data_IF_873986696444
#
_entry.id   IF_873986696444
#
_cell.length_a   1.000
_cell.length_b   1.000
_cell.length_c   1.000
_cell.angle_alpha   90.00
_cell.angle_beta   90.00
_cell.angle_gamma   90.00
#
_symmetry.space_group_name_H-M   'P 1'
#
loop_
_entity.id
_entity.type
_entity.pdbx_description
1 polymer ?
#
# COMPACT_ATOMS: atom_id res chain seq x y z
N UNK A 1 -70.84 -7.22 44.29
CA UNK A 1 -71.03 -6.26 45.48
C UNK A 1 -70.24 -4.85 44.92
N UNK A 2 -71.90 -3.95 44.57
CA UNK A 2 -71.51 -2.61 44.10
C UNK A 2 -70.48 -1.58 45.18
N UNK A 3 -69.53 -0.96 44.72
CA UNK A 3 -69.99 0.49 45.38
C UNK A 3 -68.72 1.26 44.14
N UNK A 4 -69.26 2.54 43.63
CA UNK A 4 -69.02 3.36 43.27
C UNK A 4 -68.62 4.49 44.17
N UNK A 5 -67.86 5.32 43.51
CA UNK A 5 -67.87 7.13 43.44
C UNK A 5 -66.90 7.97 43.47
N UNK A 6 -66.89 8.56 42.26
CA UNK A 6 -66.61 9.95 42.25
C UNK A 6 -64.64 10.45 42.20
N UNK A 7 -64.38 10.68 41.31
CA UNK A 7 -63.72 12.03 40.47
C UNK A 7 -63.06 12.66 41.49
N UNK A 8 -61.67 13.18 41.19
CA UNK A 8 -61.12 14.40 40.84
C UNK A 8 -60.18 14.53 39.71
N UNK A 9 -60.65 15.59 38.84
CA UNK A 9 -59.72 16.16 37.83
C UNK A 9 -58.11 16.51 38.38
N UNK A 10 -57.26 16.87 38.09
CA UNK A 10 -56.34 17.20 38.00
C UNK A 10 -54.84 16.93 36.92
N UNK A 11 -55.20 18.02 36.17
CA UNK A 11 -54.15 18.06 35.08
C UNK A 11 -52.90 17.89 35.59
N UNK A 12 -51.88 17.21 34.96
CA UNK A 12 -50.38 17.03 35.68
C UNK A 12 -49.76 16.95 33.62
N UNK A 13 -49.55 18.40 33.08
CA UNK A 13 -48.84 18.43 32.16
C UNK A 13 -47.34 17.80 32.24
N UNK A 14 -47.02 16.45 31.81
CA UNK A 14 -45.72 16.17 31.88
C UNK A 14 -44.68 16.41 30.54
N UNK A 15 -44.02 17.66 30.43
CA UNK A 15 -43.11 17.90 29.99
C UNK A 15 -42.40 16.79 29.30
N UNK A 16 -42.54 17.18 27.80
CA UNK A 16 -41.61 16.24 27.01
C UNK A 16 -39.48 17.15 27.06
N UNK A 17 -38.63 16.21 27.81
CA UNK A 17 -37.76 16.41 27.64
C UNK A 17 -36.90 15.91 26.44
N UNK A 18 -36.81 16.64 25.43
CA UNK A 18 -36.09 15.90 24.70
C UNK A 18 -33.99 15.92 24.82
N UNK A 19 -33.72 15.33 25.20
CA UNK A 19 -32.72 15.18 25.02
C UNK A 19 -31.83 14.31 23.64
N UNK A 20 -32.04 16.03 22.67
CA UNK A 20 -30.82 15.78 21.32
C UNK A 20 -29.70 16.32 21.83
N UNK A 21 -28.95 15.11 22.39
CA UNK A 21 -27.75 14.84 22.54
C UNK A 21 -26.92 15.50 21.46
N UNK A 22 -26.36 16.74 21.33
CA UNK A 22 -25.32 16.87 19.97
C UNK A 22 -24.48 15.90 20.13
N UNK A 23 -24.37 14.92 18.70
CA UNK A 23 -23.66 13.94 18.27
C UNK A 23 -22.72 14.66 17.98
N UNK A 24 -21.41 14.92 18.29
CA UNK A 24 -20.12 14.82 18.14
C UNK A 24 -19.60 13.64 17.57
N UNK A 25 -19.68 13.74 16.03
CA UNK A 25 -18.85 13.05 15.26
C UNK A 25 -17.74 12.75 16.25
N UNK A 26 -17.22 11.33 16.67
CA UNK A 26 -15.95 11.23 16.75
C UNK A 26 -14.96 11.88 15.76
N UNK A 27 -13.89 12.81 16.05
CA UNK A 27 -12.99 13.41 15.41
C UNK A 27 -11.89 11.84 14.73
N UNK A 28 -12.03 12.07 13.21
CA UNK A 28 -11.44 11.09 12.96
C UNK A 28 -9.88 10.52 14.00
N UNK A 29 -9.23 9.14 14.37
CA UNK A 29 -8.38 8.60 15.11
C UNK A 29 -7.22 9.07 14.18
N UNK A 30 -6.34 10.24 14.27
CA UNK A 30 -5.18 10.34 13.70
C UNK A 30 -4.09 9.55 14.73
N UNK A 31 -2.98 8.90 13.20
CA UNK A 31 -1.78 8.18 13.63
C UNK A 31 -0.75 8.49 13.59
N UNK A 32 0.68 8.55 14.18
CA UNK A 32 1.67 9.69 13.89
C UNK A 32 2.65 7.64 13.97
N UNK A 33 2.36 6.63 14.53
CA UNK A 33 2.67 5.56 14.46
C UNK A 33 2.59 4.61 13.34
N UNK A 34 3.92 4.39 12.37
CA UNK A 34 3.54 3.53 11.01
C UNK A 34 2.98 2.01 11.56
N UNK A 35 2.91 1.49 12.76
CA UNK A 35 2.54 0.18 13.08
C UNK A 35 1.37 0.25 13.47
N UNK A 36 0.78 1.29 14.35
CA UNK A 36 -0.08 1.21 14.93
C UNK A 36 -1.16 1.55 13.87
N UNK A 37 -1.29 2.56 13.33
CA UNK A 37 -1.68 3.28 12.05
C UNK A 37 -1.93 2.00 10.91
N UNK A 38 -0.80 0.45 10.46
CA UNK A 38 -1.08 -0.30 9.72
C UNK A 38 -2.10 -1.31 10.59
N UNK A 39 -1.88 -1.75 11.45
CA UNK A 39 -2.53 -2.71 12.11
C UNK A 39 -4.78 -1.95 12.76
N UNK A 40 -4.73 -0.58 12.59
CA UNK A 40 -5.82 -0.39 12.61
C UNK A 40 -6.18 -0.18 11.09
N UNK A 41 -6.10 0.21 9.95
CA UNK A 41 -6.21 0.23 8.37
C UNK A 41 -6.32 -1.00 8.09
N UNK A 42 -5.24 -1.88 8.10
CA UNK A 42 -5.52 -3.19 7.72
C UNK A 42 -4.22 -2.91 5.89
N UNK A 43 -4.99 -2.69 4.94
CA UNK A 43 -4.34 -2.70 3.89
C UNK A 43 -4.33 -1.55 3.16
N UNK A 44 -3.84 -0.70 2.71
CA UNK A 44 -3.80 0.61 1.89
C UNK A 44 -2.27 0.90 1.15
N UNK A 45 -2.28 1.19 -0.05
CA UNK A 45 -1.51 1.37 -0.70
C UNK A 45 -0.35 2.49 -0.44
N UNK A 46 -1.01 3.48 -0.01
CA UNK A 46 -0.79 4.73 0.47
C UNK A 46 -0.99 5.18 1.80
N UNK A 47 -0.34 5.45 2.59
CA UNK A 47 -0.63 6.35 3.75
C UNK A 47 -1.96 7.71 3.63
N UNK A 48 -3.21 7.27 4.21
CA UNK A 48 -4.19 8.10 3.71
C UNK A 48 -4.21 9.25 5.11
N UNK A 49 -5.29 9.96 4.94
CA UNK A 49 -5.22 11.66 5.97
C UNK A 49 -5.49 11.18 7.45
N UNK A 50 -5.82 9.72 7.40
CA UNK A 50 -5.46 9.31 8.76
C UNK A 50 -3.84 9.09 9.52
N UNK A 51 -3.06 8.80 8.74
CA UNK A 51 -1.70 9.35 9.27
C UNK A 51 -1.76 10.64 9.21
N UNK A 52 0.06 11.21 10.04
CA UNK A 52 -0.25 12.27 10.92
C UNK A 52 1.46 12.51 10.37
N UNK A 53 2.34 11.34 10.65
CA UNK A 53 3.44 11.12 10.87
C UNK A 53 4.38 11.97 9.62
N UNK A 54 5.75 12.01 9.65
CA UNK A 54 6.59 11.93 8.46
C UNK A 54 6.39 10.95 7.17
N UNK A 55 5.84 11.57 5.97
CA UNK A 55 6.15 11.14 4.93
C UNK A 55 6.53 9.73 4.45
N UNK A 56 7.96 9.37 5.16
CA UNK A 56 7.97 8.28 5.66
C UNK A 56 8.57 7.99 7.02
N UNK A 57 8.84 7.46 7.94
CA UNK A 57 8.58 7.76 9.50
C UNK A 57 9.96 7.08 9.45
N UNK A 58 10.87 7.60 10.37
CA UNK A 58 12.25 7.30 10.67
C UNK A 58 12.45 5.74 10.69
N UNK A 59 11.82 4.70 11.58
CA UNK A 59 11.16 3.53 11.86
C UNK A 59 11.22 2.41 10.86
N UNK A 60 10.72 3.01 9.50
CA UNK A 60 10.33 2.36 8.51
C UNK A 60 11.90 2.31 7.76
N UNK A 61 12.55 3.71 7.71
CA UNK A 61 14.18 3.52 7.32
C UNK A 61 14.95 3.01 8.33
N UNK A 62 15.20 2.98 9.30
CA UNK A 62 15.96 1.96 10.39
C UNK A 62 15.44 0.55 10.17
N UNK A 63 14.54 -0.25 9.87
CA UNK A 63 13.70 -0.46 8.96
C UNK A 63 14.50 -1.52 8.04
N UNK A 64 14.16 -0.67 7.04
CA UNK A 64 14.92 -0.87 5.34
C UNK A 64 16.43 -0.98 5.57
N UNK A 65 16.98 -0.80 6.48
CA UNK A 65 18.32 -0.34 6.63
C UNK A 65 19.24 -1.89 7.59
N UNK A 66 18.32 -2.27 8.13
CA UNK A 66 17.88 -3.81 8.50
C UNK A 66 17.86 -5.28 7.90
N UNK A 67 16.81 -4.90 6.81
CA UNK A 67 16.00 -5.48 6.05
C UNK A 67 16.82 -5.52 4.62
N UNK A 68 17.47 -4.90 4.26
CA UNK A 68 18.24 -4.72 3.42
C UNK A 68 20.01 -4.93 3.51
N UNK A 69 20.44 -5.13 5.09
CA UNK A 69 21.82 -5.04 5.25
C UNK A 69 22.73 -4.20 4.62
N UNK A 70 21.96 -2.70 4.79
CA UNK A 70 23.10 -1.54 4.07
C UNK A 70 23.19 -0.71 5.56
N UNK A 71 24.43 -1.27 6.27
CA UNK A 71 24.29 -0.34 7.71
C UNK A 71 25.26 0.57 7.41
N UNK A 72 25.89 1.12 6.29
CA UNK A 72 27.00 2.07 5.88
C UNK A 72 26.01 3.03 5.11
N UNK A 73 24.88 2.79 4.78
CA UNK A 73 23.85 3.68 4.06
C UNK A 73 22.91 4.90 4.87
N UNK A 74 23.30 5.87 5.02
CA UNK A 74 23.14 6.96 5.59
C UNK A 74 21.37 6.79 5.44
N UNK A 75 21.30 7.35 6.83
CA UNK A 75 19.30 6.73 6.54
C UNK A 75 18.28 8.01 6.38
N UNK A 76 19.02 9.35 6.15
CA UNK A 76 18.39 10.41 5.23
C UNK A 76 18.32 9.70 3.24
N UNK A 77 18.90 8.90 3.11
CA UNK A 77 18.99 8.41 2.19
C UNK A 77 17.85 7.11 1.94
N UNK A 78 17.87 6.62 2.74
CA UNK A 78 16.83 5.40 2.92
C UNK A 78 15.08 6.07 2.97
N UNK A 79 15.28 7.34 3.71
CA UNK A 79 13.70 7.73 3.93
C UNK A 79 13.43 9.02 2.79
N UNK A 80 14.46 9.43 1.83
CA UNK A 80 14.01 9.77 1.41
C UNK A 80 13.69 9.06 -0.22
N UNK A 81 14.16 7.97 -0.37
CA UNK A 81 14.27 7.11 -1.36
C UNK A 81 12.98 5.94 -1.40
N UNK A 82 12.12 6.06 -0.22
CA UNK A 82 11.65 4.61 0.03
C UNK A 82 10.00 5.15 0.17
N UNK A 83 9.10 4.26 -0.27
CA UNK A 83 7.67 4.39 -0.38
C UNK A 83 7.58 3.77 0.89
N UNK A 84 6.49 3.11 1.44
CA UNK A 84 6.24 2.40 2.77
C UNK A 84 4.58 2.18 2.50
N UNK A 85 3.72 1.49 2.36
CA UNK A 85 1.99 0.27 2.37
C UNK A 85 1.76 -0.12 3.62
N UNK A 86 0.82 0.00 4.01
CA UNK A 86 0.00 -1.55 4.65
C UNK A 86 -0.44 -2.20 4.11
N UNK A 87 0.60 -3.57 4.47
CA UNK A 87 -0.34 -4.97 3.71
C UNK A 87 -0.90 -6.14 4.80
N UNK A 88 -2.00 -6.34 5.27
CA UNK A 88 -2.58 -7.12 5.92
C UNK A 88 -2.42 -7.01 7.59
N UNK A 89 -2.19 -5.59 7.37
CA UNK A 89 -2.23 -5.12 9.24
C UNK A 89 -0.55 -4.66 9.36
N UNK A 90 0.32 -5.13 8.78
CA UNK A 90 1.95 -4.99 9.04
C UNK A 90 2.46 -3.60 8.20
N UNK A 91 3.64 -3.24 8.67
CA UNK A 91 4.41 -2.09 7.55
C UNK A 91 5.28 -2.79 6.61
N UNK A 92 4.84 -2.41 5.40
CA UNK A 92 6.06 -2.63 4.39
C UNK A 92 6.80 -1.38 3.45
N UNK A 93 7.56 -1.54 2.87
CA UNK A 93 8.38 -0.66 2.55
C UNK A 93 8.92 -1.32 1.76
N UNK A 94 9.73 -0.10 0.58
CA UNK A 94 10.41 -0.68 -0.99
C UNK A 94 11.42 0.75 -1.10
N UNK A 95 13.13 0.69 -1.25
CA UNK A 95 13.55 1.34 -1.46
C UNK A 95 13.86 1.44 -3.30
N UNK A 96 13.93 2.61 -3.73
CA UNK A 96 14.09 2.57 -4.96
C UNK A 96 15.42 2.13 -5.70
N UNK A 97 16.49 2.20 -4.65
CA UNK A 97 17.86 1.49 -4.69
C UNK A 97 18.08 1.82 -6.45
N UNK A 98 18.02 0.73 -7.15
CA UNK A 98 18.58 0.35 -8.72
C UNK A 98 16.98 0.44 -9.43
N UNK A 99 16.79 1.82 -9.44
CA UNK A 99 15.57 2.21 -9.65
C UNK A 99 14.62 1.21 -9.90
N UNK A 100 14.20 0.51 -8.67
CA UNK A 100 13.14 -0.07 -8.36
C UNK A 100 11.62 0.27 -8.53
N UNK A 101 10.32 -0.45 -9.07
CA UNK A 101 9.59 0.48 -8.93
C UNK A 101 8.22 0.60 -7.82
N UNK A 102 9.08 1.05 -6.98
CA UNK A 102 8.60 1.07 -5.50
C UNK A 102 6.91 1.36 -5.24
N UNK A 103 6.53 2.22 -6.73
CA UNK A 103 5.23 3.30 -6.61
C UNK A 103 4.12 2.33 -8.11
N UNK A 104 4.72 1.25 -8.77
CA UNK A 104 3.85 0.73 -9.65
C UNK A 104 3.41 -0.87 -9.30
N UNK A 105 2.06 -0.85 -9.83
CA UNK A 105 2.27 -1.82 -9.77
C UNK A 105 2.51 -3.15 -11.03
N UNK A 106 2.46 -4.20 -10.51
CA UNK A 106 3.28 -5.34 -11.17
C UNK A 106 2.57 -5.22 -13.06
N UNK A 107 3.28 -5.49 -13.95
CA UNK A 107 2.84 -5.94 -15.59
C UNK A 107 3.06 -7.03 -15.56
N UNK A 108 1.56 -7.82 -15.49
CA UNK A 108 1.28 -9.13 -15.95
C UNK A 108 1.08 -9.49 -17.64
N UNK A 109 0.64 -8.50 -18.26
CA UNK A 109 0.51 -8.33 -19.68
C UNK A 109 1.87 -9.35 -20.64
N UNK A 110 1.68 -10.29 -21.33
CA UNK A 110 1.91 -11.46 -21.92
C UNK A 110 2.39 -10.57 -23.69
N UNK A 111 1.87 -9.52 -23.74
CA UNK A 111 1.54 -9.07 -24.96
C UNK A 111 3.07 -7.97 -25.17
N UNK A 112 3.88 -8.47 -25.89
CA UNK A 112 4.92 -7.26 -26.18
C UNK A 112 4.57 -5.95 -26.77
N UNK A 113 5.23 -5.14 -25.87
CA UNK A 113 5.18 -3.55 -26.31
C UNK A 113 5.81 -2.91 -27.62
N UNK A 114 5.54 -2.02 -28.11
CA UNK A 114 6.13 -1.63 -29.06
C UNK A 114 7.32 -1.65 -28.94
N UNK A 115 7.81 -1.19 -28.26
CA UNK A 115 9.70 -1.14 -27.58
C UNK A 115 10.22 -2.40 -28.23
N UNK A 116 9.62 -3.61 -27.28
CA UNK A 116 10.52 -4.57 -27.47
C UNK A 116 9.87 -5.50 -29.19
N UNK A 117 9.08 -5.14 -29.84
CA UNK A 117 9.26 -5.15 -30.92
C UNK A 117 10.44 -4.68 -31.64
N UNK A 118 10.22 -3.75 -31.71
CA UNK A 118 11.30 -2.61 -32.10
C UNK A 118 12.76 -3.16 -31.84
N UNK A 119 13.23 -3.42 -30.74
CA UNK A 119 14.23 -4.00 -29.97
C UNK A 119 14.62 -5.24 -30.75
N UNK A 120 13.70 -6.55 -30.79
CA UNK A 120 13.68 -7.59 -31.34
C UNK A 120 14.40 -7.23 -33.15
N UNK A 121 13.60 -6.29 -33.58
CA UNK A 121 13.57 -6.52 -35.08
C UNK A 121 14.76 -5.78 -35.23
N UNK A 122 15.57 -4.87 -34.65
CA UNK A 122 16.86 -4.64 -34.93
C UNK A 122 17.80 -5.97 -34.00
N UNK A 123 17.70 -6.85 -33.06
CA UNK A 123 17.98 -7.60 -32.43
C UNK A 123 17.90 -9.43 -32.70
N UNK A 124 17.89 -9.93 -33.86
CA UNK A 124 16.62 -10.78 -33.99
C UNK A 124 16.54 -12.06 -33.31
N UNK A 125 18.28 -11.88 -32.60
CA UNK A 125 18.62 -13.74 -31.70
C UNK A 125 18.90 -12.68 -30.39
N UNK A 126 18.50 -11.73 -30.47
CA UNK A 126 19.09 -11.34 -28.55
C UNK A 126 18.37 -12.62 -27.72
N UNK A 127 19.19 -12.87 -26.56
CA UNK A 127 18.69 -14.14 -25.70
C UNK A 127 17.72 -13.32 -24.00
N UNK A 128 18.16 -11.84 -24.34
CA UNK A 128 17.11 -11.37 -23.17
C UNK A 128 17.01 -10.16 -23.76
N UNK A 129 16.15 -9.25 -23.33
CA UNK A 129 15.01 -7.97 -23.56
C UNK A 129 15.79 -7.10 -22.69
N UNK A 130 16.74 -5.76 -22.73
CA UNK A 130 16.52 -4.95 -21.14
C UNK A 130 15.80 -4.27 -20.50
N UNK A 131 15.76 -3.94 -19.02
CA UNK A 131 14.99 -3.93 -18.38
C UNK A 131 14.34 -2.08 -18.89
N UNK A 132 15.15 -1.39 -19.89
CA UNK A 132 15.09 -0.23 -20.01
C UNK A 132 13.78 -0.06 -21.12
N UNK A 133 13.32 -1.22 -21.50
CA UNK A 133 12.77 -1.47 -23.14
C UNK A 133 11.71 -2.55 -22.47
N UNK A 134 11.27 -3.24 -21.70
CA UNK A 134 10.61 -3.87 -21.14
C UNK A 134 9.48 -3.11 -20.20
N UNK A 135 10.24 -2.24 -19.76
CA UNK A 135 9.83 -1.79 -18.02
C UNK A 135 10.10 -2.56 -17.03
N UNK A 136 10.14 -1.46 -16.01
CA UNK A 136 10.82 -2.90 -14.83
C UNK A 136 10.25 -3.26 -13.62
N UNK A 137 8.65 -3.10 -14.26
CA UNK A 137 7.08 -3.72 -13.73
C UNK A 137 6.85 -5.16 -14.01
N UNK A 138 7.29 -5.51 -15.31
CA UNK A 138 7.58 -6.93 -15.78
C UNK A 138 7.72 -7.77 -15.11
N UNK A 139 7.01 -9.14 -15.54
CA UNK A 139 7.29 -9.96 -13.73
C UNK A 139 7.89 -10.84 -14.99
N UNK A 140 8.04 -10.51 -16.31
CA UNK A 140 8.57 -11.88 -17.09
C UNK A 140 9.90 -11.31 -17.33
N UNK A 141 10.62 -12.46 -18.08
CA UNK A 141 12.01 -12.52 -18.57
C UNK A 141 11.43 -12.93 -20.23
N UNK A 142 11.71 -11.39 -20.90
CA UNK A 142 11.82 -11.54 -22.44
C UNK A 142 12.94 -11.97 -23.32
N UNK A 143 12.94 -12.33 -24.53
CA UNK A 143 14.01 -12.68 -25.33
C UNK A 143 13.22 -12.10 -26.71
N UNK A 144 14.29 -12.38 -27.97
CA UNK A 144 14.07 -12.27 -29.10
C UNK A 144 14.15 -13.93 -29.65
N UNK A 145 13.49 -13.79 -30.81
CA UNK A 145 13.80 -15.28 -31.45
C UNK A 145 13.28 -14.70 -33.23
N UNK A 146 14.30 -14.78 -33.96
CA UNK A 146 13.84 -14.79 -35.39
C UNK A 146 13.01 -12.82 -35.66
N UNK A 147 13.13 -12.23 -34.82
CA UNK A 147 12.89 -10.80 -34.72
C UNK A 147 11.68 -10.33 -33.98
N UNK A 148 11.25 -11.61 -33.30
CA UNK A 148 9.90 -11.64 -32.65
C UNK A 148 9.92 -11.78 -30.65
N UNK A 149 9.96 -10.32 -30.33
CA UNK A 149 9.70 -10.80 -28.72
C UNK A 149 8.68 -12.28 -28.27
N UNK A 150 9.72 -13.02 -27.46
CA UNK A 150 8.98 -14.07 -26.55
C UNK A 150 9.38 -14.11 -25.28
N UNK A 151 8.26 -14.66 -24.52
CA UNK A 151 8.48 -14.58 -22.79
C UNK A 151 9.11 -15.92 -22.89
N UNK A 152 10.03 -15.78 -21.92
CA UNK A 152 11.10 -17.24 -21.88
C UNK A 152 10.14 -17.77 -20.51
N UNK A 153 9.79 -16.62 -19.39
CA UNK A 153 9.26 -17.41 -17.92
C UNK A 153 9.01 -16.12 -17.35
N UNK A 154 8.16 -16.48 -16.09
CA UNK A 154 7.98 -15.61 -15.27
C UNK A 154 9.17 -15.67 -13.97
N UNK A 155 9.26 -14.40 -13.70
CA UNK A 155 10.65 -14.10 -12.50
C UNK A 155 10.37 -13.74 -11.57
N UNK A 156 9.10 -13.02 -11.64
CA UNK A 156 8.47 -12.36 -10.35
C UNK A 156 6.99 -12.27 -10.09
N UNK A 157 6.60 -12.15 -8.68
CA UNK A 157 5.13 -12.37 -8.50
C UNK A 157 4.77 -11.17 -8.20
N UNK A 158 3.49 -10.74 -8.43
CA UNK A 158 2.84 -9.51 -8.17
C UNK A 158 2.21 -10.50 -6.51
N UNK A 159 2.08 -9.35 -5.41
CA UNK A 159 1.81 -9.43 -4.37
C UNK A 159 0.10 -8.97 -4.56
N UNK A 160 -0.71 -9.60 -3.55
CA UNK A 160 -2.07 -9.38 -3.18
C UNK A 160 -2.68 -7.79 -3.40
N UNK A 161 -1.51 -6.80 -3.37
CA UNK A 161 -1.83 -5.58 -4.02
C UNK A 161 -1.88 -5.10 -5.15
N UNK A 162 -0.98 -6.55 -5.84
CA UNK A 162 -0.21 -6.34 -7.13
C UNK A 162 0.70 -5.21 -7.83
N UNK A 163 1.62 -4.99 -6.35
CA UNK A 163 3.10 -4.84 -6.60
C UNK A 163 4.34 -6.03 -6.28
N UNK A 164 5.13 -5.63 -7.05
CA UNK A 164 6.23 -6.59 -7.24
C UNK A 164 6.81 -7.15 -5.76
N UNK A 165 6.19 -8.36 -5.18
CA UNK A 165 6.56 -8.73 -4.05
C UNK A 165 7.95 -8.55 -3.36
N UNK A 166 8.81 -9.14 -4.34
CA UNK A 166 10.35 -9.19 -3.85
C UNK A 166 10.79 -8.02 -3.65
N UNK A 167 10.14 -7.17 -4.15
CA UNK A 167 11.06 -5.09 -4.16
C UNK A 167 10.57 -4.79 -2.41
N UNK A 168 9.37 -5.71 -1.65
CA UNK A 168 8.89 -4.93 -0.71
C UNK A 168 8.95 -5.77 0.87
N UNK A 169 9.34 -5.15 1.95
CA UNK A 169 10.31 -5.65 3.14
C UNK A 169 9.01 -5.56 4.31
N UNK A 170 8.99 -6.50 4.59
CA UNK A 170 8.54 -6.45 5.70
C UNK A 170 9.04 -5.45 6.88
N UNK A 171 8.63 -4.87 7.44
CA UNK A 171 8.75 -3.72 8.55
C UNK A 171 8.38 -4.29 9.64
N UNK A 172 9.18 -4.95 11.30
CA UNK A 172 8.72 -4.96 12.20
C UNK A 172 8.96 -3.71 13.03
N UNK A 173 8.68 -3.34 14.42
CA UNK A 173 8.88 -2.77 15.52
C UNK A 173 10.36 -3.13 16.23
N UNK A 174 11.14 -3.14 16.40
CA UNK A 174 12.12 -3.10 17.68
C UNK A 174 12.12 -3.43 18.81
#
# INVERSE_FOLDING_TARGET
MKLARFAVCLALLSIVIGLVGCGATPAPATYTDPFAYCAAVGTIDTPDAAYSGPAVPQSVGEGLQKALNVPDMPLDMLINGSSWRCMNGDVYACFVGANLPCDAKANTDRTPTQEEVEFCQANPDSEFIPAVVTGRETIFEWRCREGIPEVVRQVWQADEQGFLSEIWYEISPD
#
